data_IF_801300549589
#
_entry.id   IF_801300549589
#
_cell.length_a   1.000
_cell.length_b   1.000
_cell.length_c   1.000
_cell.angle_alpha   90.00
_cell.angle_beta   90.00
_cell.angle_gamma   90.00
#
_symmetry.space_group_name_H-M   'P 1'
#
loop_
_entity.id
_entity.type
_entity.pdbx_description
1 polymer ?
#
# COMPACT_ATOMS: atom_id res chain seq x y z
N UNK A 1 7.46 -5.57 23.34
CA UNK A 1 8.46 -4.21 23.44
C UNK A 1 8.90 -3.80 22.50
N UNK A 2 9.17 -2.67 22.22
CA UNK A 2 10.02 -1.95 21.54
C UNK A 2 11.50 -1.55 21.56
N UNK A 3 12.80 -2.33 20.64
CA UNK A 3 13.65 -2.13 20.85
C UNK A 3 14.36 -0.75 20.55
N UNK A 4 14.38 -0.24 21.60
CA UNK A 4 15.11 1.76 21.76
C UNK A 4 16.28 1.44 22.43
N UNK A 5 17.31 0.51 21.57
CA UNK A 5 18.58 0.70 22.39
C UNK A 5 18.86 2.68 22.12
N UNK A 6 18.74 3.44 23.01
CA UNK A 6 19.52 4.73 22.82
C UNK A 6 21.09 4.98 22.40
N UNK A 7 21.23 5.03 21.31
CA UNK A 7 22.95 4.84 20.86
C UNK A 7 23.06 5.85 21.20
N UNK A 8 24.05 6.41 22.22
CA UNK A 8 24.79 7.40 22.58
C UNK A 8 25.78 7.70 21.06
N UNK A 9 25.77 9.06 20.20
CA UNK A 9 26.60 9.17 19.35
C UNK A 9 27.08 10.46 19.79
N UNK A 10 27.32 10.27 20.98
CA UNK A 10 29.07 11.58 20.98
C UNK A 10 29.91 10.72 21.13
N UNK A 11 30.25 9.59 20.74
CA UNK A 11 31.13 8.39 21.43
C UNK A 11 31.78 8.13 19.79
N UNK A 12 30.92 9.15 18.69
CA UNK A 12 31.25 8.53 17.22
C UNK A 12 32.27 9.69 16.53
N UNK A 13 33.01 9.24 15.75
CA UNK A 13 33.86 10.34 15.05
C UNK A 13 33.06 10.81 13.51
N UNK A 14 33.67 12.03 13.37
CA UNK A 14 32.97 12.36 12.35
C UNK A 14 32.98 11.87 11.00
N UNK A 15 33.70 10.59 10.53
CA UNK A 15 33.21 10.12 9.51
C UNK A 15 31.95 8.93 10.17
N UNK A 16 32.12 8.22 11.14
CA UNK A 16 31.19 7.50 11.35
C UNK A 16 29.67 8.28 11.84
N UNK A 17 29.46 9.20 12.20
CA UNK A 17 28.31 10.20 11.75
C UNK A 17 28.10 10.29 10.08
N UNK A 18 28.96 10.73 9.50
CA UNK A 18 28.10 10.94 8.32
C UNK A 18 28.20 9.19 7.44
N UNK A 19 29.01 8.44 7.60
CA UNK A 19 28.32 7.10 7.11
C UNK A 19 27.15 7.04 7.76
N UNK A 20 26.61 7.03 8.96
CA UNK A 20 25.31 6.44 9.91
C UNK A 20 24.44 7.80 9.15
N UNK A 21 24.71 8.74 8.76
CA UNK A 21 23.48 9.98 8.25
C UNK A 21 23.56 9.46 6.56
N UNK A 22 24.26 9.29 6.13
CA UNK A 22 23.70 8.65 4.44
C UNK A 22 23.07 7.39 4.76
N UNK A 23 23.61 6.10 5.53
CA UNK A 23 23.22 4.93 5.50
C UNK A 23 21.54 5.40 5.96
N UNK A 24 20.88 6.57 6.85
CA UNK A 24 19.62 7.05 7.28
C UNK A 24 18.78 7.17 5.81
N UNK A 25 19.48 8.13 5.81
CA UNK A 25 18.97 8.64 4.20
C UNK A 25 18.88 8.45 2.83
N UNK A 26 19.44 6.91 2.73
CA UNK A 26 19.20 6.28 1.55
C UNK A 26 18.04 4.98 1.81
N UNK A 27 18.15 4.69 3.42
CA UNK A 27 16.96 3.59 4.06
C UNK A 27 15.11 4.77 3.82
N UNK A 28 15.73 6.17 4.16
CA UNK A 28 14.38 6.65 4.51
C UNK A 28 13.48 6.87 2.71
N UNK A 29 14.87 7.02 1.96
CA UNK A 29 14.67 7.49 0.61
C UNK A 29 13.85 5.61 -0.43
N UNK A 30 14.40 4.38 0.38
CA UNK A 30 13.95 3.37 -0.30
C UNK A 30 12.59 3.43 0.53
N UNK A 31 12.19 3.72 1.84
CA UNK A 31 10.87 3.19 2.46
C UNK A 31 10.12 4.32 1.78
N UNK A 32 10.34 5.59 0.85
CA UNK A 32 9.58 6.25 0.96
C UNK A 32 9.04 6.05 -0.79
N UNK A 33 10.13 5.39 -1.45
CA UNK A 33 9.79 5.07 -2.81
C UNK A 33 8.82 3.58 -2.64
N UNK A 34 9.15 2.53 -1.47
CA UNK A 34 8.36 1.45 -1.41
C UNK A 34 6.61 1.74 -1.15
N UNK A 35 6.58 3.47 -0.14
CA UNK A 35 5.46 3.33 -0.01
C UNK A 35 4.75 3.91 -1.17
N UNK A 36 5.13 4.67 -1.89
CA UNK A 36 4.38 5.21 -3.59
C UNK A 36 4.18 3.75 -3.67
N UNK A 37 5.18 3.39 -4.18
CA UNK A 37 4.90 1.64 -5.33
C UNK A 37 3.72 1.13 -4.40
N UNK A 38 3.39 0.71 -3.33
CA UNK A 38 2.61 -0.24 -2.27
C UNK A 38 1.04 0.99 -2.52
N UNK A 39 0.97 2.16 -2.76
CA UNK A 39 0.13 2.84 -2.73
C UNK A 39 -0.70 2.82 -4.11
N UNK A 40 0.04 2.57 -5.15
CA UNK A 40 -0.26 2.54 -6.54
C UNK A 40 -1.00 1.00 -6.68
N UNK A 41 0.04 0.23 -6.18
CA UNK A 41 -0.50 -1.54 -6.28
C UNK A 41 -1.85 -1.43 -5.46
N UNK A 42 -1.96 -0.61 -4.30
CA UNK A 42 -3.28 -0.97 -3.44
C UNK A 42 -4.81 -0.40 -4.11
N UNK A 43 -4.24 0.65 -4.94
CA UNK A 43 -4.86 1.25 -5.75
C UNK A 43 -6.09 0.66 -7.05
N UNK A 44 -4.85 0.00 -7.62
CA UNK A 44 -5.18 -0.73 -8.49
C UNK A 44 -6.16 -2.20 -8.07
N UNK A 45 -5.43 -2.90 -6.96
CA UNK A 45 -6.37 -3.75 -6.41
C UNK A 45 -7.88 -2.98 -6.35
N UNK A 46 -7.63 -2.48 -5.67
CA UNK A 46 -9.16 -1.77 -5.30
C UNK A 46 -10.49 -1.55 -6.18
N UNK A 47 -9.41 -0.82 -7.33
CA UNK A 47 -10.19 -0.25 -8.38
C UNK A 47 -10.99 -1.83 -8.80
N UNK A 48 -9.64 -2.87 -9.00
CA UNK A 48 -10.28 -3.90 -9.73
C UNK A 48 -11.73 -4.59 -9.57
N UNK A 49 -11.32 -4.75 -7.63
CA UNK A 49 -12.36 -5.38 -7.35
C UNK A 49 -13.67 -4.46 -6.92
N UNK A 50 -13.78 -3.21 -7.10
CA UNK A 50 -15.37 -2.15 -7.58
C UNK A 50 -15.65 -2.55 -8.69
N UNK A 51 -14.81 -2.41 -9.90
CA UNK A 51 -15.23 -3.35 -11.35
C UNK A 51 -15.64 -4.34 -10.95
N UNK A 52 -15.45 -5.23 -10.39
CA UNK A 52 -15.54 -7.04 -10.24
C UNK A 52 -17.39 -7.03 -9.91
N UNK A 53 -16.91 -6.09 -8.74
CA UNK A 53 -18.15 -6.11 -7.74
C UNK A 53 -19.78 -5.48 -8.90
N UNK A 54 -19.15 -4.34 -9.56
CA UNK A 54 -20.08 -3.57 -10.65
C UNK A 54 -20.71 -4.80 -11.39
N UNK A 55 -19.95 -5.78 -11.74
CA UNK A 55 -20.23 -6.63 -13.28
C UNK A 55 -21.16 -7.69 -12.57
N UNK A 56 -20.44 -8.01 -11.89
CA UNK A 56 -21.65 -8.84 -11.08
C UNK A 56 -22.96 -8.69 -10.29
N UNK A 57 -23.13 -7.57 -9.79
CA UNK A 57 -24.22 -6.49 -9.68
C UNK A 57 -25.15 -6.23 -10.98
N UNK A 58 -24.79 -5.98 -12.19
CA UNK A 58 -25.53 -5.65 -13.50
C UNK A 58 -26.28 -6.89 -13.78
N UNK A 59 -24.76 -8.23 -13.80
CA UNK A 59 -25.64 -9.44 -14.09
C UNK A 59 -26.32 -9.95 -13.19
N UNK A 60 -26.58 -9.67 -12.27
CA UNK A 60 -27.98 -9.87 -11.01
C UNK A 60 -29.08 -9.45 -11.83
N UNK A 61 -28.37 -7.85 -11.77
CA UNK A 61 -30.29 -7.30 -12.19
C UNK A 61 -30.69 -7.92 -13.50
N UNK A 62 -29.65 -8.24 -14.58
CA UNK A 62 -30.53 -8.55 -15.46
C UNK A 62 -31.20 -10.15 -15.61
N UNK A 63 -30.56 -10.94 -14.43
CA UNK A 63 -31.14 -12.12 -13.91
C UNK A 63 -32.45 -11.89 -13.17
N UNK A 64 -32.72 -10.76 -12.68
CA UNK A 64 -33.77 -10.18 -11.78
C UNK A 64 -35.00 -9.72 -12.89
N UNK A 65 -34.24 -9.09 -13.92
CA UNK A 65 -35.54 -8.41 -14.80
C UNK A 65 -35.69 -9.14 -15.93
N UNK A 66 -34.82 -10.59 -16.54
CA UNK A 66 -35.29 -11.72 -17.09
C UNK A 66 -36.62 -12.83 -16.24
N UNK A 67 -36.05 -12.88 -14.99
CA UNK A 67 -37.06 -13.61 -14.55
C UNK A 67 -38.33 -12.87 -14.29
N UNK A 68 -38.60 -11.78 -14.14
CA UNK A 68 -39.38 -10.58 -13.17
C UNK A 68 -40.34 -10.92 -14.74
N UNK A 69 -39.70 -10.79 -15.85
CA UNK A 69 -40.50 -10.37 -17.49
C UNK A 69 -40.95 -12.30 -17.65
N UNK A 70 -40.44 -12.95 -16.98
CA UNK A 70 -41.16 -14.29 -17.11
C UNK A 70 -42.18 -14.72 -16.64
N UNK A 71 -42.72 -14.00 -15.51
CA UNK A 71 -43.65 -14.17 -14.49
C UNK A 71 -45.08 -13.15 -14.75
N UNK A 72 -44.82 -12.55 -15.44
CA UNK A 72 -45.97 -11.34 -15.95
C UNK A 72 -46.40 -11.97 -17.55
#
# INVERSE_FOLDING_TARGET
MPNTTNKDYTQYSEKQLFNLIHQLEQKIKKMQNDRVSFKEKMAKELEKRDQNFKDKIDALNELLQKSAKLLM
#
